data_IF_827216848118
#
_entry.id   IF_827216848118
#
_cell.length_a   1.000
_cell.length_b   1.000
_cell.length_c   1.000
_cell.angle_alpha   90.00
_cell.angle_beta   90.00
_cell.angle_gamma   90.00
#
_symmetry.space_group_name_H-M   'P 1'
#
loop_
_entity.id
_entity.type
_entity.pdbx_description
1 polymer ?
#
# COMPACT_ATOMS: atom_id res chain seq x y z
N UNK A 1 -9.09 -30.98 -24.90
CA UNK A 1 -8.79 -31.48 -23.74
C UNK A 1 -7.56 -30.54 -23.17
N UNK A 2 -7.26 -29.40 -22.30
CA UNK A 2 -6.46 -28.75 -21.93
C UNK A 2 -6.57 -28.87 -20.66
N UNK A 3 -4.95 -29.26 -20.25
CA UNK A 3 -4.57 -29.58 -18.96
C UNK A 3 -4.31 -28.51 -18.33
N UNK A 4 -4.95 -28.36 -16.72
CA UNK A 4 -4.43 -26.79 -16.17
C UNK A 4 -3.01 -27.62 -15.65
N UNK A 5 -2.62 -26.34 -15.99
CA UNK A 5 -1.22 -25.96 -15.04
C UNK A 5 -1.69 -25.59 -13.96
N UNK A 6 -1.44 -25.87 -13.24
CA UNK A 6 -1.56 -24.96 -11.62
C UNK A 6 -1.00 -24.22 -11.44
N UNK A 7 -1.26 -23.13 -11.45
CA UNK A 7 -0.68 -21.96 -10.84
C UNK A 7 -0.48 -21.69 -9.56
N UNK A 8 0.81 -22.60 -8.76
CA UNK A 8 0.93 -22.91 -7.31
C UNK A 8 2.25 -22.50 -7.23
N UNK A 9 2.32 -21.26 -7.53
CA UNK A 9 3.75 -20.86 -6.68
C UNK A 9 3.40 -19.31 -6.03
N UNK A 10 2.72 -19.43 -4.68
CA UNK A 10 2.46 -18.36 -3.97
C UNK A 10 3.85 -17.79 -4.12
N UNK A 11 4.20 -17.11 -4.62
CA UNK A 11 5.28 -15.31 -4.42
C UNK A 11 4.54 -15.28 -3.17
N UNK A 12 6.07 -15.54 -1.98
CA UNK A 12 5.31 -15.10 -0.99
C UNK A 12 5.50 -13.78 -0.70
N UNK A 13 4.56 -12.91 -1.06
CA UNK A 13 4.58 -11.21 -0.77
C UNK A 13 4.12 -11.09 0.61
N UNK A 14 5.02 -11.35 1.82
CA UNK A 14 4.80 -11.14 3.16
C UNK A 14 4.29 -9.22 3.30
N UNK A 15 3.03 -8.66 3.15
CA UNK A 15 2.65 -7.73 3.47
C UNK A 15 1.99 -7.41 5.03
N UNK A 16 1.78 -5.92 5.16
CA UNK A 16 0.71 -6.06 6.61
C UNK A 16 -0.55 -5.40 5.67
N UNK A 17 -1.51 -5.71 5.81
CA UNK A 17 -2.66 -4.79 5.13
C UNK A 17 -3.80 -4.96 6.57
N UNK A 18 -4.22 -3.35 5.87
CA UNK A 18 -5.74 -3.81 6.41
C UNK A 18 -6.85 -4.01 5.71
N UNK A 19 -7.56 -4.89 6.06
CA UNK A 19 -8.70 -6.01 5.51
C UNK A 19 -10.14 -6.21 6.01
N UNK A 20 -10.95 -6.21 5.67
CA UNK A 20 -12.31 -6.78 6.12
C UNK A 20 -12.87 -7.91 6.68
N UNK A 21 -11.75 -8.78 6.31
CA UNK A 21 -11.93 -10.63 7.24
C UNK A 21 -9.93 -10.56 7.95
N UNK A 22 -10.25 -10.21 8.75
CA UNK A 22 -8.35 -10.00 9.14
C UNK A 22 -8.39 -10.97 9.98
N UNK A 23 -9.09 -12.01 9.83
CA UNK A 23 -8.58 -13.09 10.50
C UNK A 23 -8.60 -14.48 10.08
N UNK A 24 -9.02 -14.20 8.68
CA UNK A 24 -8.68 -14.68 7.72
C UNK A 24 -7.18 -15.04 6.88
N UNK A 25 -6.76 -16.42 6.23
CA UNK A 25 -5.72 -16.05 5.19
C UNK A 25 -6.03 -15.36 4.01
N UNK A 26 -4.87 -14.41 3.60
CA UNK A 26 -5.49 -13.51 2.24
C UNK A 26 -5.52 -14.61 1.27
N UNK A 27 -6.77 -13.99 0.49
CA UNK A 27 -7.25 -14.55 -0.59
C UNK A 27 -6.33 -14.39 -1.60
N UNK A 28 -6.45 -15.90 -2.83
CA UNK A 28 -5.79 -15.17 -4.16
C UNK A 28 -6.02 -13.96 -4.77
N UNK A 29 -7.36 -13.29 -4.63
CA UNK A 29 -7.86 -12.10 -5.30
C UNK A 29 -6.74 -10.60 -4.25
N UNK A 30 -6.89 -11.13 -2.99
CA UNK A 30 -6.01 -9.90 -2.26
C UNK A 30 -4.10 -10.33 -2.77
N UNK A 31 -3.74 -11.60 -2.67
CA UNK A 31 -2.59 -11.62 -3.32
C UNK A 31 -2.21 -10.75 -4.35
N UNK A 32 -3.03 -11.47 -5.76
CA UNK A 32 -3.23 -10.62 -7.11
C UNK A 32 -3.00 -9.17 -7.24
N UNK A 33 -4.06 -8.54 -6.53
CA UNK A 33 -3.68 -7.45 -5.96
C UNK A 33 -2.93 -6.47 -5.04
N UNK A 34 -1.78 -7.29 -4.16
CA UNK A 34 -1.08 -6.94 -4.00
C UNK A 34 0.32 -6.98 -4.72
N UNK A 35 0.30 -8.21 -5.85
CA UNK A 35 1.64 -8.54 -6.94
C UNK A 35 1.35 -7.18 -7.78
N UNK A 36 -0.07 -6.74 -7.70
CA UNK A 36 0.02 -5.68 -9.20
C UNK A 36 0.34 -4.11 -8.25
N UNK A 37 -0.05 -4.06 -6.91
CA UNK A 37 1.13 -2.93 -6.44
C UNK A 37 2.58 -3.37 -6.55
N UNK A 38 2.61 -4.03 -6.42
CA UNK A 38 4.28 -4.28 -6.21
C UNK A 38 5.13 -4.28 -7.55
N UNK A 39 3.97 -4.30 -8.41
CA UNK A 39 4.53 -4.25 -10.50
C UNK A 39 4.52 -2.81 -10.34
N UNK A 40 3.48 -2.29 -10.27
CA UNK A 40 3.75 -0.37 -10.47
C UNK A 40 4.58 0.20 -9.14
N UNK A 41 4.77 -0.39 -8.63
CA UNK A 41 5.89 0.40 -7.43
C UNK A 41 7.42 0.32 -8.02
N UNK A 42 7.37 -0.91 -8.58
CA UNK A 42 8.88 -1.18 -9.13
C UNK A 42 9.17 -0.03 -10.52
N UNK A 43 7.98 0.85 -11.03
CA UNK A 43 8.31 1.63 -11.91
C UNK A 43 8.34 3.28 -11.09
N UNK A 44 8.05 2.90 -10.31
CA UNK A 44 7.71 4.43 -9.45
C UNK A 44 9.41 4.71 -8.76
N UNK A 45 10.23 5.77 -9.30
CA UNK A 45 10.80 6.22 -8.14
C UNK A 45 10.88 7.02 -7.35
N UNK A 46 11.86 7.32 -5.69
CA UNK A 46 11.69 7.34 -4.84
C UNK A 46 13.16 7.96 -4.52
N UNK A 47 13.57 8.86 -3.59
CA UNK A 47 14.79 8.62 -3.14
C UNK A 47 14.93 7.86 -1.80
N UNK A 48 15.97 8.35 -1.20
CA UNK A 48 16.48 6.87 -0.04
C UNK A 48 15.57 7.12 1.01
N UNK A 49 15.33 6.02 1.47
CA UNK A 49 14.11 5.68 2.29
C UNK A 49 15.01 6.80 3.91
N UNK A 50 13.92 7.67 4.20
CA UNK A 50 14.45 8.17 5.41
C UNK A 50 13.28 7.99 6.60
N UNK A 51 13.39 7.21 7.28
CA UNK A 51 12.65 6.63 8.54
C UNK A 51 12.10 8.11 9.59
N UNK A 52 12.63 8.96 9.85
CA UNK A 52 12.63 10.21 10.43
C UNK A 52 12.21 11.22 9.77
N UNK A 53 12.47 11.25 8.21
CA UNK A 53 11.69 11.83 7.57
C UNK A 53 10.48 11.62 6.96
N UNK A 54 9.73 10.34 7.29
CA UNK A 54 8.38 10.26 7.42
C UNK A 54 7.59 9.94 8.46
N UNK A 55 8.08 10.78 9.30
CA UNK A 55 7.49 11.28 10.65
C UNK A 55 6.59 12.47 10.39
N UNK A 56 7.45 13.20 9.34
CA UNK A 56 6.54 14.56 9.23
C UNK A 56 5.12 14.12 8.38
N UNK A 57 5.52 13.87 7.12
CA UNK A 57 3.85 13.38 6.30
C UNK A 57 3.21 12.72 7.14
N UNK A 58 3.19 11.82 8.30
CA UNK A 58 2.38 10.94 8.69
C UNK A 58 1.66 11.91 9.91
N UNK A 59 2.20 13.09 10.66
CA UNK A 59 2.12 13.74 11.30
C UNK A 59 0.75 15.01 10.48
N UNK A 60 1.50 15.50 9.78
CA UNK A 60 0.78 16.32 8.70
C UNK A 60 -0.33 15.92 7.97
N UNK A 61 -0.39 14.69 7.60
CA UNK A 61 -1.24 14.11 6.91
C UNK A 61 -2.85 15.04 6.96
N UNK A 62 -3.21 14.51 8.54
CA UNK A 62 -4.64 14.74 8.78
C UNK A 62 -5.25 16.12 8.56
N UNK A 63 -4.14 17.61 8.46
CA UNK A 63 -4.40 18.46 8.03
C UNK A 63 -4.58 18.84 6.89
N UNK A 64 -3.52 18.07 5.95
CA UNK A 64 -3.84 18.04 4.17
C UNK A 64 -4.79 17.44 3.78
N UNK A 65 -5.66 16.86 4.48
CA UNK A 65 -6.92 15.37 4.21
C UNK A 65 -7.95 16.72 4.03
N UNK A 66 -8.16 18.09 4.77
CA UNK A 66 -9.41 18.46 4.51
C UNK A 66 -9.26 19.62 2.95
N UNK A 67 -8.14 19.89 2.91
CA UNK A 67 -8.37 20.33 0.96
C UNK A 67 -7.13 19.40 0.40
N UNK A 68 -7.56 18.05 -0.35
CA UNK A 68 -6.38 17.26 -1.21
C UNK A 68 -6.87 17.93 -2.67
N UNK A 69 -5.66 18.89 -3.16
CA UNK A 69 -5.91 18.88 -4.66
C UNK A 69 -5.84 18.08 -5.45
N UNK A 70 -4.91 17.24 -5.18
CA UNK A 70 -4.54 15.74 -5.83
C UNK A 70 -4.12 14.31 -4.83
N UNK A 71 -4.25 13.24 -5.54
CA UNK A 71 -3.43 11.90 -5.04
C UNK A 71 -2.24 12.12 -5.47
N UNK A 72 -1.71 12.58 -6.68
CA UNK A 72 -0.75 13.17 -7.20
C UNK A 72 0.63 13.85 -5.78
N UNK A 73 0.00 14.62 -5.07
CA UNK A 73 0.48 15.57 -4.47
C UNK A 73 0.81 14.34 -3.32
N UNK A 74 0.27 13.67 -3.19
CA UNK A 74 0.21 12.85 -1.96
C UNK A 74 1.57 12.08 -2.21
N UNK A 75 1.44 11.12 -3.58
CA UNK A 75 2.47 10.51 -3.59
C UNK A 75 4.07 11.27 -4.15
N UNK A 76 3.95 12.62 -4.27
CA UNK A 76 5.05 13.66 -4.54
C UNK A 76 5.97 13.75 -2.79
N UNK A 77 4.71 13.97 -1.65
CA UNK A 77 5.52 13.75 -0.93
C UNK A 77 6.04 12.49 0.19
N UNK A 78 5.33 11.51 -0.49
CA UNK A 78 5.78 10.19 -0.05
C UNK A 78 7.23 9.83 -0.52
N UNK A 79 7.58 10.17 -2.19
CA UNK A 79 8.30 9.98 -2.89
C UNK A 79 9.64 10.73 -2.03
N UNK A 80 8.87 12.47 -1.92
CA UNK A 80 10.77 12.62 -1.03
C UNK A 80 10.94 12.28 -0.16
N UNK A 81 10.17 10.79 0.90
CA UNK A 81 10.87 10.58 1.64
C UNK A 81 11.55 8.81 1.76
N UNK A 82 11.13 8.59 0.54
CA UNK A 82 11.39 7.47 -0.25
C UNK A 82 10.78 6.49 0.07
N UNK A 83 9.16 6.59 0.48
CA UNK A 83 8.10 5.83 0.33
C UNK A 83 7.18 5.70 -0.59
N UNK A 84 7.12 5.19 -1.25
CA UNK A 84 6.46 4.75 -2.95
C UNK A 84 5.06 4.52 -2.49
N UNK A 85 4.22 5.42 -2.94
CA UNK A 85 2.47 5.80 -2.80
C UNK A 85 2.18 4.64 -4.12
N UNK A 86 1.11 3.86 -4.05
CA UNK A 86 0.76 3.35 -5.08
C UNK A 86 -0.67 3.11 -5.28
N UNK A 87 -1.49 3.52 -5.77
CA UNK A 87 -3.24 3.53 -6.07
C UNK A 87 -3.38 2.60 -7.19
N UNK A 88 -4.62 1.61 -6.98
CA UNK A 88 -5.15 0.43 -7.83
C UNK A 88 -6.25 0.08 -7.00
N UNK A 89 -7.35 0.14 -8.13
CA UNK A 89 -9.03 0.10 -7.91
C UNK A 89 -8.94 -1.54 -7.22
N UNK A 90 -9.83 -1.07 -6.08
CA UNK A 90 -10.11 -2.40 -5.80
C UNK A 90 -10.67 -3.27 -6.22
N UNK A 91 -10.44 -4.67 -6.79
CA UNK A 91 -11.23 -5.67 -7.12
C UNK A 91 -12.36 -6.10 -6.77
N UNK A 92 -13.32 -6.17 -8.13
CA UNK A 92 -14.56 -6.88 -7.61
C UNK A 92 -14.91 -7.99 -6.42
N UNK A 93 -15.42 -7.48 -5.32
CA UNK A 93 -15.65 -9.11 -3.93
C UNK A 93 -13.75 -8.63 -3.03
N UNK A 94 -13.02 -8.01 -3.67
CA UNK A 94 -11.46 -7.66 -3.28
C UNK A 94 -12.05 -6.71 -2.13
N UNK A 95 -11.66 -7.60 -0.41
CA UNK A 95 -12.18 -7.21 0.91
C UNK A 95 -10.77 -6.57 1.40
N UNK A 96 -9.76 -5.72 0.74
CA UNK A 96 -8.64 -5.12 0.89
C UNK A 96 -8.75 -3.47 0.99
N UNK A 97 -8.29 -2.83 2.19
CA UNK A 97 -8.81 -1.42 1.58
C UNK A 97 -6.91 -0.79 1.09
N UNK A 98 -5.97 -1.38 2.20
CA UNK A 98 -4.52 -0.87 1.38
C UNK A 98 -3.66 -2.27 2.05
N UNK A 99 -2.20 -2.02 1.47
CA UNK A 99 -1.32 -2.71 2.11
C UNK A 99 0.18 -1.73 2.41
N UNK A 100 1.04 -2.36 2.79
CA UNK A 100 2.25 -2.14 3.38
C UNK A 100 2.87 -3.18 3.11
N UNK A 101 4.35 -3.51 2.19
CA UNK A 101 5.58 -3.97 1.77
C UNK A 101 6.67 -3.52 1.41
N UNK A 102 7.54 -4.00 1.40
CA UNK A 102 8.87 -3.28 0.67
C UNK A 102 9.72 -3.91 -0.39
N UNK A 103 9.45 -3.00 -1.57
CA UNK A 103 9.72 -3.60 -2.65
C UNK A 103 11.30 -2.89 -2.93
N UNK A 104 12.40 -3.53 -3.30
CA UNK A 104 13.79 -3.14 -3.98
C UNK A 104 14.28 -2.17 -3.01
N UNK A 105 14.23 -2.02 -1.50
CA UNK A 105 14.72 -1.54 -0.49
C UNK A 105 13.96 -0.35 0.02
N UNK A 106 12.96 -0.20 -0.97
CA UNK A 106 11.56 1.06 -0.34
C UNK A 106 10.23 0.81 0.27
N UNK A 107 10.11 1.28 1.28
CA UNK A 107 8.49 1.10 1.89
C UNK A 107 7.25 1.02 0.65
N UNK A 108 6.85 0.20 0.40
CA UNK A 108 5.61 0.58 -0.46
C UNK A 108 4.17 0.53 -0.02
N UNK A 109 3.51 1.72 0.00
CA UNK A 109 1.84 1.47 0.32
C UNK A 109 1.16 1.43 -0.68
N UNK A 110 0.21 0.39 -0.95
CA UNK A 110 -0.75 0.44 -1.83
C UNK A 110 -2.32 0.74 -1.27
N UNK A 111 -3.32 1.54 -1.78
CA UNK A 111 -4.07 1.75 -1.39
C UNK A 111 -5.51 1.36 -2.76
N UNK A 112 -6.74 1.12 -2.34
CA UNK A 112 -7.49 0.64 -2.80
C UNK A 112 -8.81 1.73 -3.43
N UNK A 113 -8.97 2.28 -2.80
CA UNK A 113 -9.56 3.33 -3.03
C UNK A 113 -11.44 3.10 -2.25
N UNK A 114 -11.04 1.95 -1.80
CA UNK A 114 -12.37 0.84 -1.79
C UNK A 114 -13.28 1.87 -0.75
N UNK A 115 -14.42 1.95 -1.27
CA UNK A 115 -15.36 3.10 -0.62
C UNK A 115 -15.66 4.23 -0.76
N UNK A 116 -14.71 4.67 -1.62
CA UNK A 116 -15.07 6.22 -2.52
C UNK A 116 -15.06 7.28 -1.56
N UNK A 117 -14.65 7.52 -0.15
CA UNK A 117 -14.61 8.16 0.97
C UNK A 117 -13.08 8.87 0.97
N UNK A 118 -12.91 9.90 0.88
CA UNK A 118 -11.47 10.45 0.92
C UNK A 118 -10.83 10.05 2.42
N UNK A 119 -11.92 10.82 3.49
CA UNK A 119 -11.56 10.11 5.13
C UNK A 119 -11.03 8.74 5.06
N UNK A 120 -11.94 7.69 4.35
CA UNK A 120 -11.30 6.55 4.38
C UNK A 120 -10.14 5.94 3.60
N UNK A 121 -9.69 6.58 2.48
CA UNK A 121 -8.69 6.53 2.04
C UNK A 121 -7.50 6.81 2.87
N UNK A 122 -7.85 7.82 3.48
CA UNK A 122 -6.69 8.30 4.57
C UNK A 122 -6.47 7.82 5.67
N UNK A 123 -7.41 7.20 6.38
CA UNK A 123 -7.32 6.37 7.71
C UNK A 123 -6.48 5.31 6.70
N UNK A 124 -6.77 4.88 6.04
CA UNK A 124 -5.78 3.37 5.58
C UNK A 124 -5.14 4.31 5.07
N UNK A 125 -4.38 4.79 4.66
CA UNK A 125 -2.86 5.24 4.64
C UNK A 125 -2.20 5.39 5.96
N UNK A 126 -2.44 5.80 6.92
CA UNK A 126 -2.60 6.36 8.22
C UNK A 126 -2.10 4.58 8.93
N UNK A 127 -2.92 4.33 9.03
CA UNK A 127 -2.92 2.52 8.68
C UNK A 127 -1.68 1.83 8.51
N UNK A 128 -1.52 2.44 7.25
CA UNK A 128 -0.44 1.66 6.13
C UNK A 128 1.12 1.99 7.17
N UNK A 129 1.13 3.25 6.72
CA UNK A 129 2.21 4.45 7.57
C UNK A 129 2.67 3.39 8.83
N UNK A 130 1.96 3.69 9.73
CA UNK A 130 1.95 3.03 11.52
C UNK A 130 2.85 1.94 11.08
N UNK A 131 3.13 0.32 10.84
CA UNK A 131 3.60 -0.17 10.50
C UNK A 131 4.88 -0.22 10.33
N UNK A 132 5.39 0.81 9.07
CA UNK A 132 6.33 1.02 8.41
C UNK A 132 7.51 2.07 9.55
N UNK A 133 6.68 3.04 10.16
CA UNK A 133 7.73 3.70 11.46
C UNK A 133 7.54 3.02 12.78
N UNK A 134 7.15 2.01 13.05
CA UNK A 134 7.16 0.96 14.55
C UNK A 134 7.81 -0.27 13.70
N UNK A 135 8.70 -0.36 13.01
CA UNK A 135 9.84 -1.40 12.29
C UNK A 135 9.06 -2.57 12.80
N UNK A 136 8.05 -2.97 12.00
CA UNK A 136 7.56 -4.30 11.52
C UNK A 136 7.74 -4.92 10.47
N UNK A 137 7.87 -3.84 9.22
CA UNK A 137 8.46 -4.11 8.26
C UNK A 137 9.83 -4.02 8.19
N UNK A 138 10.91 -5.05 7.72
CA UNK A 138 11.87 -5.19 7.69
C UNK A 138 12.40 -5.00 6.41
N UNK A 139 13.32 -3.94 6.50
CA UNK A 139 13.71 -3.26 4.98
C UNK A 139 14.70 -3.87 4.73
#
# INVERSE_FOLDING_TARGET
>A
MFGKATFDDPSTISFAARRSNGDEDATVLQHSWAACVRTVAKALDAAEFSHDALLNPAKTLSNRVREPKSIAEFQDMFAVVGVKLVYIDSFPGGKLDGCAMVVDGHPVIGLSGRGKRLDKVFFTLLHEIAPILLVHLVI
#
